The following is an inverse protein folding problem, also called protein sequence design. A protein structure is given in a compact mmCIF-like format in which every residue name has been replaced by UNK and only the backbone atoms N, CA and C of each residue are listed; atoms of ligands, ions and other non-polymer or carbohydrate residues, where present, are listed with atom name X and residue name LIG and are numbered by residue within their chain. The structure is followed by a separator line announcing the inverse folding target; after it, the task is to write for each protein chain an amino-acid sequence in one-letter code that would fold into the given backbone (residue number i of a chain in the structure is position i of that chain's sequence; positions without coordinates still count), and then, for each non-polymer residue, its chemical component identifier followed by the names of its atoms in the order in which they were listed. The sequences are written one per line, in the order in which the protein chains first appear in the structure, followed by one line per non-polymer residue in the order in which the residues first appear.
data_IF_741071398993
#
_entry.id   IF_741071398993
#
_cell.length_a   1.000
_cell.length_b   1.000
_cell.length_c   1.000
_cell.angle_alpha   90.00
_cell.angle_beta   90.00
_cell.angle_gamma   90.00
#
_symmetry.space_group_name_H-M   'P 1'
#
loop_
_entity.id
_entity.type
_entity.pdbx_description
1 polymer ?
#
# COMPACT_ATOMS: atom_id res chain seq x y z
N UNK A 1 1.02 3.22 12.03
CA UNK A 1 0.80 2.99 10.83
C UNK A 1 0.47 3.83 9.42
N UNK A 2 1.62 4.40 8.97
CA UNK A 2 1.28 4.80 7.83
C UNK A 2 0.76 3.80 6.69
N UNK A 3 -0.78 4.77 5.94
CA UNK A 3 -0.88 4.32 4.68
C UNK A 3 0.20 3.67 3.60
N UNK A 4 1.43 3.41 3.52
CA UNK A 4 2.43 2.80 2.89
C UNK A 4 2.19 1.29 2.75
N UNK A 5 1.64 1.43 1.60
CA UNK A 5 1.49 -0.42 1.36
C UNK A 5 2.56 -0.90 0.16
N UNK A 6 2.97 -1.59 -0.47
CA UNK A 6 3.56 -2.60 -1.37
C UNK A 6 2.95 -3.71 -1.28
N UNK A 7 1.98 -3.72 -2.64
CA UNK A 7 1.16 -5.26 -2.84
C UNK A 7 1.91 -6.07 -3.87
N UNK A 8 2.27 -7.14 -3.80
CA UNK A 8 3.10 -7.97 -5.07
C UNK A 8 1.74 -8.95 -5.12
N UNK A 9 1.26 -9.30 -6.50
CA UNK A 9 0.52 -10.95 -6.98
C UNK A 9 1.72 -11.40 -7.09
N UNK A 10 1.11 -12.71 -6.46
CA UNK A 10 1.51 -14.25 -6.54
C UNK A 10 0.54 -15.11 -7.28
N UNK A 11 1.03 -15.85 -7.68
CA UNK A 11 0.08 -16.77 -8.74
C UNK A 11 0.98 -17.49 -10.24
N UNK A 12 0.21 -18.60 -9.94
CA UNK A 12 0.60 -19.40 -11.54
C UNK A 12 -0.31 -18.71 -13.17
N UNK A 13 0.89 -18.63 -13.63
CA UNK A 13 -0.14 -18.17 -15.33
C UNK A 13 -1.48 -18.36 -15.31
N UNK A 14 -2.15 -18.00 -15.39
CA UNK A 14 -3.89 -18.42 -15.41
C UNK A 14 -4.64 -18.31 -14.38
N UNK A 15 -4.03 -17.81 -12.94
CA UNK A 15 -4.87 -17.59 -11.90
C UNK A 15 -5.72 -16.12 -12.13
N UNK A 16 -5.65 -15.41 -12.83
CA UNK A 16 -6.85 -14.25 -13.08
C UNK A 16 -6.28 -12.88 -11.93
N UNK A 17 -4.90 -12.65 -11.82
CA UNK A 17 -4.32 -11.85 -11.44
C UNK A 17 -4.00 -10.48 -12.14
N UNK A 18 -4.39 -10.37 -13.81
CA UNK A 18 -4.38 -9.04 -14.76
C UNK A 18 -5.84 -9.22 -14.58
N UNK A 19 -6.88 -9.85 -14.39
CA UNK A 19 -8.39 -9.58 -14.56
C UNK A 19 -8.80 -9.07 -13.25
N UNK A 20 -8.05 -9.96 -11.73
CA UNK A 20 -8.29 -8.99 -10.58
C UNK A 20 -7.72 -7.65 -10.62
N UNK A 21 -6.77 -7.19 -11.17
CA UNK A 21 -5.88 -5.70 -10.99
C UNK A 21 -7.13 -4.76 -12.03
N UNK A 22 -7.40 -5.06 -13.38
CA UNK A 22 -8.67 -4.30 -14.04
C UNK A 22 -10.20 -4.61 -13.66
N UNK A 23 -10.47 -5.71 -13.06
CA UNK A 23 -11.72 -5.37 -11.69
C UNK A 23 -11.46 -4.87 -10.71
N UNK A 24 -10.31 -4.67 -10.18
CA UNK A 24 -10.13 -3.55 -8.72
C UNK A 24 -9.49 -2.44 -9.40
N UNK A 25 -9.93 -2.06 -10.84
CA UNK A 25 -9.36 -0.74 -11.52
C UNK A 25 -7.64 -0.60 -10.82
N UNK A 26 -6.83 -1.22 -10.81
CA UNK A 26 -5.25 -0.99 -10.18
C UNK A 26 -4.69 -0.84 -11.23
N UNK A 27 -4.79 -0.51 -12.44
CA UNK A 27 -4.08 -0.93 -13.63
C UNK A 27 -2.90 0.84 -13.32
N UNK A 28 -3.56 1.92 -12.84
CA UNK A 28 -2.63 3.12 -12.52
C UNK A 28 -1.74 3.18 -11.46
N UNK A 29 -2.18 2.48 -10.48
CA UNK A 29 -1.11 1.97 -9.35
C UNK A 29 -0.35 0.51 -9.76
N UNK A 30 -0.33 -0.15 -10.89
CA UNK A 30 0.20 -1.75 -10.98
C UNK A 30 1.43 -1.29 -11.90
N UNK A 31 2.58 -1.62 -11.21
CA UNK A 31 3.76 -1.79 -12.16
C UNK A 31 4.18 -3.58 -12.81
N UNK A 32 3.79 -3.85 -14.24
CA UNK A 32 3.64 -5.81 -14.67
C UNK A 32 5.19 -5.66 -14.88
N UNK A 33 5.34 -6.57 -15.29
CA UNK A 33 7.13 -7.06 -15.52
C UNK A 33 6.44 -7.24 -16.86
N UNK A 34 5.72 -7.74 -17.46
CA UNK A 34 5.59 -8.13 -18.70
C UNK A 34 5.27 -6.57 -19.49
N UNK A 35 4.54 -5.74 -18.96
CA UNK A 35 4.45 -4.17 -19.45
C UNK A 35 5.57 -3.69 -19.91
N UNK A 36 6.41 -3.93 -18.95
CA UNK A 36 7.72 -3.60 -18.83
C UNK A 36 8.82 -4.32 -19.71
N UNK A 37 8.46 -5.30 -20.10
CA UNK A 37 9.73 -6.05 -20.93
C UNK A 37 9.03 -5.90 -22.34
N UNK A 38 7.29 -5.27 -22.78
CA UNK A 38 7.39 -4.87 -23.75
C UNK A 38 7.45 -3.65 -24.25
N UNK A 39 8.11 -2.59 -23.40
CA UNK A 39 8.61 -1.57 -23.65
C UNK A 39 10.06 -1.32 -23.67
N UNK A 40 10.93 -2.39 -23.80
CA UNK A 40 12.18 -2.81 -24.15
C UNK A 40 11.74 -3.55 -25.32
N UNK A 41 11.26 -4.27 -26.08
CA UNK A 41 11.06 -4.84 -27.05
C UNK A 41 9.37 -4.92 -27.66
N UNK A 42 9.40 -5.32 -28.96
CA UNK A 42 7.99 -5.49 -29.00
C UNK A 42 7.92 -7.48 -28.82
N UNK A 43 6.60 -7.62 -29.39
CA UNK A 43 6.31 -9.13 -29.47
C UNK A 43 7.68 -9.83 -29.98
N UNK A 44 7.77 -11.16 -30.10
CA UNK A 44 8.46 -11.90 -31.02
C UNK A 44 7.72 -13.38 -31.34
N UNK A 45 8.31 -13.75 -32.51
CA UNK A 45 8.02 -15.15 -33.08
C UNK A 45 8.70 -16.00 -32.06
N UNK A 46 8.11 -17.34 -32.07
CA UNK A 46 8.98 -18.16 -31.30
C UNK A 46 8.29 -19.83 -32.31
N UNK A 47 8.74 -20.92 -32.43
CA UNK A 47 8.25 -21.75 -33.58
C UNK A 47 7.70 -23.04 -32.33
N UNK A 48 7.01 -23.29 -31.69
CA UNK A 48 6.81 -24.22 -31.09
C UNK A 48 5.85 -25.76 -32.06
N UNK A 49 7.25 -26.35 -31.79
CA UNK A 49 7.69 -27.49 -32.48
C UNK A 49 6.53 -28.93 -32.28
N UNK A 50 6.03 -28.93 -31.01
CA UNK A 50 5.17 -29.80 -30.41
C UNK A 50 3.82 -29.53 -31.34
N UNK A 51 3.75 -28.47 -31.62
CA UNK A 51 2.05 -28.30 -32.20
C UNK A 51 2.38 -27.76 -33.69
N UNK A 52 3.66 -27.44 -34.20
CA UNK A 52 3.83 -27.14 -35.71
C UNK A 52 3.64 -26.40 -36.12
N UNK A 53 3.52 -24.69 -35.24
CA UNK A 53 2.94 -23.33 -36.15
C UNK A 53 4.15 -22.42 -34.88
N UNK A 54 3.87 -21.43 -35.60
CA UNK A 54 4.22 -20.19 -34.97
C UNK A 54 3.57 -19.23 -34.14
N UNK A 55 4.20 -18.98 -32.90
CA UNK A 55 3.48 -18.23 -32.16
C UNK A 55 3.76 -16.90 -31.68
N UNK A 56 3.45 -16.09 -31.19
CA UNK A 56 4.04 -14.52 -30.52
C UNK A 56 4.14 -14.88 -29.08
N UNK A 57 5.02 -14.25 -28.56
CA UNK A 57 5.75 -14.34 -27.12
C UNK A 57 6.40 -13.09 -26.53
N UNK A 58 6.35 -12.42 -25.44
CA UNK A 58 6.62 -11.54 -24.41
C UNK A 58 8.21 -11.99 -24.73
N UNK A 59 9.13 -11.49 -25.23
CA UNK A 59 10.76 -10.75 -25.04
C UNK A 59 10.82 -11.19 -23.49
N UNK A 60 12.13 -12.38 -23.33
CA UNK A 60 12.60 -12.96 -21.85
C UNK A 60 14.20 -12.35 -21.50
N UNK A 61 14.77 -12.23 -22.73
CA UNK A 61 15.76 -11.44 -23.04
C UNK A 61 16.55 -10.24 -22.09
N UNK A 62 15.17 -9.36 -22.17
CA UNK A 62 15.36 -8.04 -20.99
C UNK A 62 15.40 -8.55 -19.90
N UNK A 63 15.28 -9.63 -19.35
CA UNK A 63 14.81 -9.64 -17.85
C UNK A 63 15.30 -9.39 -17.03
N UNK A 64 16.55 -8.82 -16.64
CA UNK A 64 17.81 -8.00 -16.23
C UNK A 64 17.50 -6.90 -15.97
N UNK A 65 16.82 -6.04 -17.48
CA UNK A 65 16.49 -5.00 -17.51
C UNK A 65 15.66 -4.03 -16.94
N UNK A 66 14.47 -5.31 -16.99
CA UNK A 66 13.17 -5.14 -16.77
C UNK A 66 13.30 -5.08 -15.43
N UNK A 67 13.72 -6.00 -14.32
CA UNK A 67 13.91 -6.20 -13.22
C UNK A 67 14.76 -4.51 -12.20
N UNK A 68 15.31 -4.30 -12.57
CA UNK A 68 16.51 -2.71 -12.51
C UNK A 68 15.44 -1.85 -12.64
N UNK A 69 14.72 -1.65 -13.87
CA UNK A 69 13.40 -0.81 -14.25
C UNK A 69 12.08 -0.81 -13.29
N UNK A 70 12.09 -2.05 -13.00
CA UNK A 70 10.74 -2.42 -11.90
C UNK A 70 11.34 -1.53 -10.35
N UNK A 71 12.73 -2.01 -10.27
CA UNK A 71 13.02 -1.57 -8.75
C UNK A 71 13.60 0.17 -8.17
N UNK A 72 13.82 0.42 -9.91
CA UNK A 72 13.97 2.16 -9.96
C UNK A 72 12.31 2.89 -9.80
N UNK A 73 10.83 2.12 -10.41
CA UNK A 73 9.93 2.82 -9.96
C UNK A 73 9.82 2.36 -8.75
N UNK A 74 9.95 1.59 -8.16
CA UNK A 74 9.39 1.15 -6.56
C UNK A 74 10.10 2.08 -5.72
N UNK A 75 11.29 2.35 -5.88
CA UNK A 75 11.73 3.30 -5.25
C UNK A 75 11.48 4.50 -5.54
N UNK A 76 11.03 5.07 -6.40
CA UNK A 76 10.94 6.82 -6.99
C UNK A 76 9.45 6.44 -6.14
N UNK A 77 8.40 5.74 -6.50
CA UNK A 77 7.11 5.70 -6.21
C UNK A 77 7.15 6.12 -4.50
N UNK A 78 7.83 4.68 -3.97
CA UNK A 78 8.41 4.76 -2.33
C UNK A 78 8.63 6.27 -2.23
N UNK A 79 9.25 6.72 -2.46
CA UNK A 79 9.73 8.38 -1.55
C UNK A 79 8.89 9.51 -1.55
N UNK A 80 7.63 8.70 -2.62
CA UNK A 80 6.24 9.79 -2.51
C UNK A 80 5.51 9.42 -1.13
N UNK A 81 5.70 8.34 -1.20
CA UNK A 81 4.54 7.37 -0.26
C UNK A 81 3.60 6.93 -0.80
N UNK A 82 3.82 6.44 -2.20
CA UNK A 82 2.48 5.83 -3.02
C UNK A 82 2.16 4.74 -2.95
N UNK A 83 1.14 4.14 -2.56
CA UNK A 83 0.78 2.69 -3.10
C UNK A 83 0.99 2.45 -4.35
N UNK A 84 1.83 0.44 -4.21
CA UNK A 84 2.23 -0.23 -5.58
C UNK A 84 2.13 -1.46 -5.86
N UNK A 85 1.51 -1.65 -6.85
CA UNK A 85 1.35 -3.12 -7.18
C UNK A 85 2.38 -3.60 -7.87
N UNK A 86 2.74 -4.91 -7.68
CA UNK A 86 3.45 -5.28 -8.56
C UNK A 86 3.01 -6.76 -9.28
N UNK A 87 2.78 -6.35 -10.71
CA UNK A 87 2.20 -7.87 -11.32
C UNK A 87 3.40 -8.38 -11.60
N UNK A 88 3.72 -9.24 -11.27
CA UNK A 88 4.93 -10.30 -11.22
C UNK A 88 4.96 -12.14 -10.64
N UNK A 89 5.50 -13.02 -11.41
CA UNK A 89 4.57 -14.35 -10.86
C UNK A 89 4.77 -14.83 -9.13
N UNK A 90 6.10 -14.32 -8.83
CA UNK A 90 6.67 -14.55 -7.47
C UNK A 90 6.46 -15.52 -6.46
N UNK A 91 6.58 -16.50 -7.63
CA UNK A 91 6.43 -17.77 -6.81
C UNK A 91 7.48 -18.34 -6.16
N UNK A 92 8.77 -18.11 -6.60
CA UNK A 92 10.18 -18.43 -5.42
C UNK A 92 10.49 -17.49 -3.96
N UNK A 93 10.91 -17.97 -3.06
CA UNK A 93 10.60 -17.55 -1.84
C UNK A 93 12.23 -16.45 -1.92
N UNK A 94 12.57 -16.37 -2.56
CA UNK A 94 13.61 -15.35 -2.61
C UNK A 94 13.34 -14.27 -3.37
N UNK A 95 11.88 -14.57 -4.16
CA UNK A 95 11.62 -13.22 -4.73
C UNK A 95 11.04 -12.53 -4.05
N UNK A 96 10.89 -12.20 -2.77
CA UNK A 96 10.43 -11.50 -1.76
C UNK A 96 11.55 -10.41 -1.48
N UNK A 97 12.62 -11.25 -1.29
CA UNK A 97 14.19 -10.51 -0.43
C UNK A 97 14.54 -9.58 -0.97
N UNK A 98 14.43 -9.49 -2.66
CA UNK A 98 14.65 -8.03 -3.92
C UNK A 98 13.75 -6.64 -3.12
N UNK A 99 12.93 -7.16 -2.70
CA UNK A 99 12.13 -6.05 -1.71
C UNK A 99 12.30 -5.19 -0.94
N UNK A 100 12.95 -6.55 0.48
CA UNK A 100 13.29 -5.95 1.68
C UNK A 100 13.69 -4.83 2.06
N UNK A 101 15.48 -4.43 1.28
CA UNK A 101 15.93 -2.69 1.41
C UNK A 101 14.79 -1.83 1.33
N UNK A 102 13.63 -1.79 0.16
CA UNK A 102 12.76 -0.78 0.27
C UNK A 102 11.94 -0.57 0.87
N UNK A 103 11.23 -1.73 1.39
CA UNK A 103 10.63 -1.98 2.30
C UNK A 103 10.81 -1.47 3.70
N UNK A 104 12.22 -1.78 4.75
CA UNK A 104 12.47 -1.40 5.50
C UNK A 104 13.28 0.41 5.15
N UNK A 105 13.41 0.51 4.09
CA UNK A 105 14.14 2.16 3.72
C UNK A 105 13.16 2.78 3.82
N UNK A 106 11.83 2.81 3.22
CA UNK A 106 11.00 3.61 3.37
C UNK A 106 9.27 3.27 4.40
N UNK A 107 10.01 2.41 5.21
CA UNK A 107 9.11 1.70 5.75
C UNK A 107 7.16 1.75 5.92
N UNK A 108 7.74 0.70 4.73
CA UNK A 108 6.05 0.17 4.08
C UNK A 108 5.82 -1.13 4.49
N UNK A 109 4.20 -1.32 4.61
CA UNK A 109 4.00 -2.79 4.56
C UNK A 109 3.89 -3.28 3.12
N UNK A 110 4.56 -5.00 3.32
CA UNK A 110 4.20 -5.29 2.30
C UNK A 110 3.06 -6.78 1.84
N UNK A 111 2.34 -6.63 1.16
CA UNK A 111 1.38 -7.56 1.57
C UNK A 111 0.96 -8.55 0.21
N UNK A 112 1.39 -9.87 0.26
CA UNK A 112 1.31 -10.67 -0.98
C UNK A 112 -0.58 -11.27 -1.28
N UNK A 113 -0.90 -10.69 -2.04
CA UNK A 113 -2.04 -11.18 -2.48
C UNK A 113 -1.53 -12.87 -3.14
N UNK A 114 -1.83 -13.44 -2.80
CA UNK A 114 -2.05 -14.61 -3.00
C UNK A 114 -3.33 -15.59 -3.76
N UNK A 115 -2.77 -16.19 -5.02
CA UNK A 115 -3.95 -16.46 -5.63
C UNK A 115 -3.47 -17.94 -5.69
N UNK A 116 -3.14 -18.70 -5.07
CA UNK A 116 -2.26 -20.10 -5.13
C UNK A 116 -3.26 -20.82 -4.70
N UNK A 117 -4.11 -20.49 -3.56
CA UNK A 117 -4.52 -21.35 -2.24
C UNK A 117 -5.44 -21.89 -3.30
N UNK A 118 -6.58 -21.29 -4.30
CA UNK A 118 -8.10 -21.92 -4.94
C UNK A 118 -7.56 -21.99 -6.36
N UNK A 119 -6.32 -22.79 -6.39
CA UNK A 119 -6.64 -22.89 -7.87
C UNK A 119 -6.78 -24.59 -8.38
N UNK A 120 -7.16 -23.93 -9.06
CA UNK A 120 -7.17 -26.10 -10.03
C UNK A 120 -6.33 -26.11 -11.21
N UNK A 121 -5.70 -26.82 -11.37
CA UNK A 121 -4.61 -27.14 -12.65
C UNK A 121 -5.66 -27.55 -14.20
N UNK A 122 -6.81 -28.28 -13.83
CA UNK A 122 -7.60 -28.42 -15.23
C UNK A 122 -7.78 -27.01 -15.53
N UNK A 123 -8.12 -26.38 -14.91
CA UNK A 123 -9.29 -24.86 -14.89
C UNK A 123 -8.11 -23.66 -15.60
N UNK A 124 -6.51 -23.97 -14.96
CA UNK A 124 -5.03 -23.64 -15.64
C UNK A 124 -5.43 -23.26 -17.00
N UNK A 125 -5.17 -24.68 -16.97
CA UNK A 125 -4.80 -25.48 -18.94
C UNK A 125 -6.07 -24.88 -19.54
N UNK A 126 -7.17 -25.22 -19.38
CA UNK A 126 -8.51 -25.08 -20.11
C UNK A 126 -8.39 -23.10 -20.33
N UNK A 127 -8.30 -22.45 -19.24
CA UNK A 127 -8.13 -20.73 -19.44
C UNK A 127 -6.93 -20.63 -20.40
N UNK A 128 -5.98 -21.53 -20.15
CA UNK A 128 -4.67 -20.93 -21.30
C UNK A 128 -4.45 -21.47 -22.78
N UNK A 129 -5.62 -21.86 -22.66
CA UNK A 129 -5.68 -22.20 -24.29
C UNK A 129 -6.56 -21.08 -24.59
N UNK A 130 -7.48 -20.61 -24.54
CA UNK A 130 -8.26 -19.49 -24.44
C UNK A 130 -7.79 -17.98 -24.84
N UNK A 131 -6.32 -18.01 -24.44
CA UNK A 131 -5.04 -16.90 -23.75
C UNK A 131 -5.12 -15.87 -25.34
N UNK A 132 -5.27 -14.78 -25.17
CA UNK A 132 -4.10 -14.17 -26.50
C UNK A 132 -2.98 -14.87 -26.73
N UNK A 133 -2.69 -14.95 -28.19
CA UNK A 133 -1.37 -15.56 -28.23
C UNK A 133 -0.12 -15.65 -27.32
N UNK A 134 0.56 -13.90 -27.42
CA UNK A 134 1.61 -14.06 -26.67
C UNK A 134 1.69 -14.37 -25.30
N UNK A 135 0.26 -14.30 -24.67
CA UNK A 135 0.00 -14.42 -23.10
C UNK A 135 0.16 -16.19 -22.81
N UNK A 136 0.10 -17.27 -23.90
CA UNK A 136 0.35 -18.63 -23.73
C UNK A 136 0.65 -18.92 -23.36
N UNK A 137 1.43 -19.91 -22.84
CA UNK A 137 2.67 -20.70 -21.67
C UNK A 137 2.53 -21.80 -21.96
N UNK A 138 3.25 -22.56 -22.18
CA UNK A 138 3.49 -24.02 -22.89
C UNK A 138 3.04 -24.72 -21.33
N UNK A 139 1.63 -25.69 -21.59
CA UNK A 139 1.11 -26.63 -20.95
C UNK A 139 2.05 -27.64 -19.36
N UNK A 140 3.25 -28.04 -19.63
CA UNK A 140 4.38 -28.51 -19.74
C UNK A 140 4.84 -27.73 -18.47
N UNK A 141 4.53 -25.97 -19.05
CA UNK A 141 5.44 -25.07 -17.98
C UNK A 141 4.36 -24.47 -17.21
N UNK A 142 3.25 -24.56 -17.13
CA UNK A 142 2.09 -24.50 -16.23
C UNK A 142 2.39 -25.15 -14.93
N UNK A 143 2.47 -26.82 -15.59
CA UNK A 143 2.23 -28.38 -14.39
C UNK A 143 3.33 -27.99 -14.04
N UNK A 144 4.61 -27.34 -14.07
CA UNK A 144 6.06 -27.50 -13.42
C UNK A 144 5.44 -25.82 -12.21
N UNK A 145 5.58 -25.15 -12.97
CA UNK A 145 5.21 -24.09 -11.90
C UNK A 145 3.92 -24.17 -11.15
N UNK A 146 2.90 -25.13 -11.40
CA UNK A 146 1.91 -25.15 -10.33
C UNK A 146 2.27 -26.10 -9.08
N UNK A 147 2.96 -27.43 -9.66
CA UNK A 147 3.78 -27.89 -8.62
C UNK A 147 4.48 -27.36 -7.68
N UNK A 148 5.41 -26.43 -7.89
CA UNK A 148 7.00 -25.94 -7.36
C UNK A 148 5.48 -25.03 -6.08
N UNK A 149 4.52 -24.07 -7.01
CA UNK A 149 3.41 -23.48 -6.09
C UNK A 149 3.11 -24.06 -4.79
N UNK A 150 2.59 -25.13 -5.11
CA UNK A 150 2.12 -26.20 -4.00
C UNK A 150 3.12 -26.82 -3.13
N UNK A 151 4.15 -27.10 -3.58
CA UNK A 151 5.21 -27.64 -2.69
C UNK A 151 6.05 -25.83 -1.56
N UNK A 152 5.70 -25.00 -2.49
CA UNK A 152 6.47 -23.71 -1.45
C UNK A 152 5.66 -22.95 -0.89
N UNK A 153 4.35 -23.22 -0.25
CA UNK A 153 3.23 -22.49 0.04
C UNK A 153 3.65 -20.92 0.93
N UNK A 154 4.54 -21.93 1.91
CA UNK A 154 5.08 -20.79 2.87
C UNK A 154 5.79 -18.67 2.38
N UNK A 155 5.62 -18.03 2.89
CA UNK A 155 6.21 -16.95 2.55
C UNK A 155 6.70 -16.65 3.57
N UNK A 156 7.53 -15.13 3.47
CA UNK A 156 8.73 -14.87 4.83
C UNK A 156 7.95 -14.06 5.34
N UNK A 157 7.91 -14.60 6.87
CA UNK A 157 7.17 -14.16 7.92
C UNK A 157 6.85 -12.51 8.12
N UNK A 158 7.42 -11.82 7.54
CA UNK A 158 7.74 -10.04 7.06
C UNK A 158 6.77 -9.64 5.79
N UNK A 159 6.18 -11.00 5.55
CA UNK A 159 5.53 -10.66 4.24
C UNK A 159 3.69 -11.16 4.86
N UNK A 160 2.86 -10.03 4.56
CA UNK A 160 1.64 -10.30 5.19
C UNK A 160 0.78 -10.92 3.86
N UNK A 161 0.01 -12.29 3.99
CA UNK A 161 -0.59 -12.83 2.71
C UNK A 161 -1.88 -12.91 3.02
N UNK A 162 -2.74 -12.36 2.11
CA UNK A 162 -4.03 -12.36 2.19
C UNK A 162 -4.46 -13.26 0.33
N UNK A 163 -5.84 -13.82 0.55
CA UNK A 163 -6.29 -13.72 -0.48
C UNK A 163 -6.97 -12.81 -1.66
N UNK A 164 -7.11 -12.51 -2.29
CA UNK A 164 -8.08 -11.97 -3.43
C UNK A 164 -9.33 -11.20 -2.76
N UNK A 165 -9.91 -12.41 -2.22
CA UNK A 165 -11.41 -11.69 -1.16
C UNK A 165 -10.67 -11.39 -0.13
N UNK A 166 -10.04 -11.53 0.10
CA UNK A 166 -8.98 -10.56 1.76
C UNK A 166 -8.95 -9.09 1.08
N UNK A 167 -8.17 -9.02 -0.34
CA UNK A 167 -7.59 -8.04 -0.50
C UNK A 167 -8.31 -6.27 0.20
N UNK A 168 -9.36 -6.09 -0.38
CA UNK A 168 -10.86 -5.16 -0.12
C UNK A 168 -10.38 -4.47 1.11
N UNK A 169 -10.31 -5.26 2.15
CA UNK A 169 -9.95 -5.17 3.65
C UNK A 169 -8.81 -4.34 4.02
N UNK A 170 -7.66 -4.81 3.11
CA UNK A 170 -6.57 -4.10 3.48
C UNK A 170 -6.20 -2.98 3.14
N UNK A 171 -7.35 -1.88 2.14
CA UNK A 171 -7.01 -0.83 2.05
C UNK A 171 -7.51 0.28 2.64
N UNK A 172 -8.21 -0.31 4.06
CA UNK A 172 -8.76 0.37 5.35
C UNK A 172 -7.66 0.71 6.34
N UNK A 173 -8.18 1.78 6.75
CA UNK A 173 -7.24 1.81 8.58
C UNK A 173 -8.24 2.07 9.39
N UNK A 174 -8.12 1.56 10.62
CA UNK A 174 -8.87 1.57 11.25
C UNK A 174 -8.44 2.77 12.69
N UNK A 175 -9.77 3.04 13.38
CA UNK A 175 -9.47 4.09 14.37
C UNK A 175 -8.39 3.69 15.23
N UNK A 176 -7.34 4.33 15.93
CA UNK A 176 -6.98 4.22 17.09
C UNK A 176 -7.69 5.01 18.26
N UNK A 177 -8.20 3.87 19.16
CA UNK A 177 -8.69 4.49 20.77
C UNK A 177 -8.11 4.96 21.27
N UNK A 178 -7.78 6.13 21.90
CA UNK A 178 -7.44 7.05 22.46
C UNK A 178 -8.44 7.54 23.72
N UNK A 179 -9.57 6.69 24.01
CA UNK A 179 -10.72 6.97 24.99
C UNK A 179 -9.91 6.60 26.54
N UNK A 180 -8.80 5.61 26.39
CA UNK A 180 -8.40 6.00 28.17
C UNK A 180 -7.05 7.30 28.37
N UNK A 181 -6.89 7.29 27.59
CA UNK A 181 -6.05 9.60 27.79
C UNK A 181 -7.11 10.02 28.61
N UNK A 182 -6.63 10.86 29.66
CA UNK A 182 -7.67 11.99 29.99
C UNK A 182 -7.95 12.72 28.92
N UNK A 183 -7.23 13.77 27.96
CA UNK A 183 -6.55 14.49 27.11
C UNK A 183 -6.16 13.94 25.80
N UNK A 184 -6.23 14.93 24.93
CA UNK A 184 -5.52 15.10 23.55
C UNK A 184 -5.01 16.20 23.08
N UNK A 185 -3.11 16.53 23.66
CA UNK A 185 -2.95 17.77 23.07
C UNK A 185 -2.59 17.74 21.81
N UNK A 186 -2.96 18.78 21.27
CA UNK A 186 -2.51 19.15 19.66
C UNK A 186 -1.65 20.47 19.49
N UNK A 187 -0.12 19.95 19.40
CA UNK A 187 1.10 21.08 18.90
C UNK A 187 1.28 21.42 17.96
N UNK A 188 0.38 22.84 17.94
CA UNK A 188 0.44 23.72 16.44
C UNK A 188 1.84 23.75 16.10
N UNK A 189 2.28 23.98 14.74
CA UNK A 189 3.24 23.93 14.31
C UNK A 189 4.29 25.08 14.69
N UNK A 190 3.84 26.16 15.43
CA UNK A 190 5.08 27.34 15.56
C UNK A 190 4.28 27.13 17.33
N UNK A 191 4.10 25.88 17.99
CA UNK A 191 3.85 26.21 19.23
C UNK A 191 5.22 26.01 20.01
N UNK A 192 5.47 26.61 20.96
CA UNK A 192 6.37 26.79 21.80
C UNK A 192 5.84 25.78 22.90
N UNK A 193 6.93 24.35 23.25
CA UNK A 193 6.60 23.43 24.14
C UNK A 193 7.60 23.55 25.18
N UNK A 194 7.58 24.24 26.21
CA UNK A 194 8.54 24.40 27.29
C UNK A 194 8.50 22.86 28.39
N UNK A 195 7.71 22.13 27.94
CA UNK A 195 7.23 21.10 29.61
C UNK A 195 8.15 19.67 29.16
N UNK A 196 7.74 18.51 29.94
CA UNK A 196 7.51 17.75 29.93
C UNK A 196 6.21 16.85 29.69
N UNK A 197 6.16 15.77 28.82
CA UNK A 197 5.26 14.42 28.42
C UNK A 197 4.76 14.72 30.17
N UNK A 198 3.36 15.12 29.52
CA UNK A 198 2.36 14.55 31.18
C UNK A 198 1.81 13.16 30.72
N UNK A 199 1.56 12.60 32.45
CA UNK A 199 1.12 11.21 32.58
C UNK A 199 -0.15 11.37 31.80
N UNK A 200 -0.98 10.09 31.19
CA UNK A 200 -1.90 10.07 30.66
C UNK A 200 -2.86 11.46 29.54
N UNK A 201 -1.58 11.79 28.65
CA UNK A 201 -1.99 13.03 28.00
C UNK A 201 -1.50 12.22 26.40
N UNK A 202 -2.36 12.42 25.47
CA UNK A 202 -1.59 12.06 24.45
C UNK A 202 -1.33 13.27 23.66
N UNK A 203 -0.34 13.25 22.30
CA UNK A 203 0.43 14.05 22.00
C UNK A 203 -0.16 14.03 20.34
N UNK A 204 -0.55 14.60 19.63
CA UNK A 204 -0.82 14.86 18.10
C UNK A 204 0.05 16.42 17.87
N UNK A 205 0.69 16.31 17.54
CA UNK A 205 1.96 17.46 17.17
C UNK A 205 2.11 17.30 15.31
N UNK A 206 2.23 18.96 14.75
CA UNK A 206 2.25 19.44 13.92
C UNK A 206 3.85 20.30 13.91
N UNK A 207 4.09 20.31 15.05
CA UNK A 207 5.62 20.77 15.48
C UNK A 207 6.91 20.09 14.92
N UNK A 208 7.94 19.99 13.97
CA UNK A 208 8.78 18.71 13.60
C UNK A 208 9.57 18.86 14.79
N UNK A 209 10.04 19.84 15.33
CA UNK A 209 11.20 20.09 16.47
C UNK A 209 10.40 19.33 17.57
N UNK A 210 8.91 19.63 18.13
CA UNK A 210 8.83 18.48 18.95
C UNK A 210 8.58 17.16 18.69
N UNK A 211 8.32 17.18 17.46
CA UNK A 211 8.43 15.57 17.28
C UNK A 211 9.42 15.29 17.09
N UNK A 212 10.76 15.27 16.68
CA UNK A 212 12.09 14.87 16.48
C UNK A 212 12.34 14.91 18.23
N UNK A 213 12.35 15.24 19.06
CA UNK A 213 12.65 15.39 20.59
C UNK A 213 12.45 14.49 21.24
N UNK A 214 11.02 14.11 20.57
CA UNK A 214 9.88 13.15 21.42
C UNK A 214 9.32 11.84 20.60
N UNK A 215 10.46 11.16 19.40
CA UNK A 215 9.95 10.20 18.28
C UNK A 215 10.00 8.50 19.02
N UNK A 216 10.87 8.98 20.34
CA UNK A 216 10.78 7.60 21.09
C UNK A 216 9.44 7.04 21.88
N UNK A 217 8.89 9.01 21.86
CA UNK A 217 7.69 8.69 22.72
C UNK A 217 6.55 7.51 22.37
N UNK A 218 5.62 6.42 22.79
CA UNK A 218 4.66 6.31 22.09
C UNK A 218 2.88 7.07 22.16
N UNK A 219 3.40 7.99 22.81
CA UNK A 219 2.34 8.41 23.36
C UNK A 219 2.31 10.15 22.36
N UNK A 220 3.24 10.38 21.71
CA UNK A 220 3.46 11.44 20.73
C UNK A 220 3.18 10.39 19.25
N UNK A 221 2.40 11.61 18.40
CA UNK A 221 2.45 11.02 16.78
C UNK A 221 2.93 12.44 16.24
N UNK A 222 3.11 12.27 15.01
CA UNK A 222 3.43 13.71 13.85
C UNK A 222 2.64 13.33 13.06
N UNK A 223 2.17 14.64 12.18
CA UNK A 223 1.14 14.92 10.96
C UNK A 223 1.96 15.41 10.06
N UNK A 224 2.29 14.10 9.34
CA UNK A 224 3.25 14.58 7.98
C UNK A 224 2.88 16.13 7.10
N UNK A 225 3.43 17.13 6.89
CA UNK A 225 2.89 18.21 6.42
C UNK A 225 3.29 18.39 4.71
N UNK A 226 4.65 17.94 4.43
CA UNK A 226 5.15 17.23 3.76
C UNK A 226 5.89 16.17 3.36
N UNK A 227 6.97 15.71 2.32
CA UNK A 227 7.49 14.34 2.42
C UNK A 227 8.53 14.05 2.69
N UNK A 228 9.51 15.30 3.97
CA UNK A 228 10.93 15.36 4.50
C UNK A 228 10.35 14.53 6.29
N UNK A 229 9.61 14.22 6.12
CA UNK A 229 9.10 13.48 7.49
C UNK A 229 8.29 11.98 7.31
N UNK A 230 7.82 12.19 6.30
CA UNK A 230 7.16 10.48 5.88
C UNK A 230 8.22 9.16 6.06
N UNK A 231 9.53 9.27 6.40
CA UNK A 231 10.34 8.34 6.72
C UNK A 231 10.59 8.42 8.04
N UNK A 232 9.88 9.26 9.16
CA UNK A 232 9.89 8.87 10.51
C UNK A 232 8.89 7.64 10.94
N UNK A 233 9.05 7.56 12.25
CA UNK A 233 8.88 6.31 12.34
C UNK A 233 7.36 6.14 13.67
N UNK A 234 7.04 7.81 14.08
CA UNK A 234 5.79 8.08 14.56
C UNK A 234 5.10 9.37 13.44
N UNK A 235 5.33 9.27 12.67
CA UNK A 235 4.62 9.95 11.53
C UNK A 235 4.07 9.34 10.76
N UNK A 236 2.53 9.94 10.43
CA UNK A 236 1.37 9.93 10.02
C UNK A 236 1.32 10.89 8.58
N UNK A 237 0.75 10.44 7.64
CA UNK A 237 0.00 11.38 6.43
C UNK A 237 -1.51 11.29 7.11
N UNK A 238 -2.24 10.57 7.81
CA UNK A 238 -3.65 10.34 8.13
C UNK A 238 -3.85 9.61 9.22
N UNK A 239 -4.13 10.22 10.64
CA UNK A 239 -4.33 9.45 11.42
C UNK A 239 -5.84 10.07 12.48
N UNK A 240 -6.71 8.57 11.86
CA UNK A 240 -8.15 8.58 12.79
C UNK A 240 -8.10 7.85 13.73
N UNK A 241 -8.92 8.50 14.83
CA UNK A 241 -9.00 8.08 16.11
C UNK A 241 -10.17 8.20 16.61
N UNK A 242 -10.69 7.35 17.81
CA UNK A 242 -12.00 7.96 18.92
C UNK A 242 -10.85 8.24 19.61
N UNK A 243 -12.10 9.16 20.50
CA UNK A 243 -11.76 9.81 21.60
C UNK A 243 -13.22 10.56 22.40
N UNK A 244 -13.58 9.31 23.39
CA UNK A 244 -14.92 10.14 24.48
C UNK A 244 -16.11 9.54 23.90
N UNK A 245 -16.36 8.37 22.71
CA UNK A 245 -17.10 8.14 21.66
C UNK A 245 -17.36 9.23 20.71
N UNK A 246 -16.37 10.44 20.20
CA UNK A 246 -16.32 10.95 19.03
C UNK A 246 -15.12 10.48 18.25
N UNK A 247 -15.65 10.32 17.09
CA UNK A 247 -14.79 9.89 15.89
C UNK A 247 -13.93 11.53 15.28
N UNK A 248 -12.58 11.58 14.91
CA UNK A 248 -11.77 12.17 14.09
C UNK A 248 -11.21 11.71 13.42
N UNK A 249 -10.73 13.04 12.73
CA UNK A 249 -9.14 12.29 11.55
C UNK A 249 -8.09 13.51 12.03
N UNK A 250 -6.88 13.40 12.02
CA UNK A 250 -6.31 14.52 12.67
C UNK A 250 -5.11 13.73 10.89
N UNK A 251 -4.59 15.36 10.12
CA UNK A 251 -4.20 15.39 9.17
C UNK A 251 -3.78 16.85 8.63
N UNK A 252 -2.31 16.81 7.96
CA UNK A 252 -2.22 18.14 7.84
C UNK A 252 -2.98 19.41 7.51
N UNK A 253 -3.53 18.99 6.39
CA UNK A 253 -4.79 19.70 5.69
C UNK A 253 -5.88 19.14 5.89
N UNK A 254 -7.22 20.22 6.11
CA UNK A 254 -8.75 19.81 6.07
C UNK A 254 -8.80 18.83 5.04
N UNK A 255 -8.71 17.42 4.80
CA UNK A 255 -9.23 16.60 3.78
C UNK A 255 -10.87 16.93 3.10
N UNK A 256 -10.95 16.95 2.05
CA UNK A 256 -12.68 17.02 1.08
C UNK A 256 -13.20 15.74 1.75
N UNK A 257 -14.37 15.74 1.38
CA UNK A 257 -15.07 14.69 1.50
C UNK A 257 -15.13 13.50 0.26
N UNK A 258 -13.91 14.01 -0.65
CA UNK A 258 -14.06 12.82 -2.12
C UNK A 258 -12.93 12.20 -1.62
N UNK A 259 -11.91 12.90 -0.91
CA UNK A 259 -10.97 11.75 -0.42
C UNK A 259 -10.83 10.84 0.46
N UNK A 260 -11.92 11.25 1.59
CA UNK A 260 -12.79 10.20 2.51
C UNK A 260 -13.65 9.45 2.23
N UNK A 261 -13.26 7.64 1.33
CA UNK A 261 -13.82 6.99 0.77
C UNK A 261 -14.67 6.74 1.53
N UNK A 262 -15.53 5.35 1.22
CA UNK A 262 -16.23 4.50 2.10
C UNK A 262 -15.97 4.11 3.31
N UNK A 263 -16.41 4.26 4.46
CA UNK A 263 -16.31 4.01 6.26
C UNK A 263 -17.47 2.97 6.25
N UNK A 264 -16.41 2.14 7.04
CA UNK A 264 -16.91 0.78 7.50
C UNK A 264 -17.14 1.05 8.76
N UNK A 265 -18.37 1.06 9.74
CA UNK A 265 -18.63 1.14 10.97
C UNK A 265 -18.50 -0.72 11.40
N UNK A 266 -17.58 -1.09 12.42
CA UNK A 266 -17.17 -2.43 13.11
C UNK A 266 -17.46 -2.14 14.82
N UNK A 267 -18.57 -2.53 15.47
CA UNK A 267 -18.54 -2.65 16.97
C UNK A 267 -18.08 -0.94 16.83
N UNK A 268 -19.17 -0.25 16.56
CA UNK A 268 -18.58 1.29 16.81
C UNK A 268 -17.37 2.19 16.71
N UNK A 269 -15.93 1.18 15.88
CA UNK A 269 -14.74 1.66 15.30
C UNK A 269 -14.94 2.02 13.86
N UNK A 270 -14.57 2.85 13.48
CA UNK A 270 -14.69 3.28 11.80
C UNK A 270 -13.51 2.79 11.71
N UNK A 271 -13.96 2.30 9.77
CA UNK A 271 -12.30 2.22 9.17
C UNK A 271 -12.27 2.89 7.78
N UNK A 272 -11.55 3.34 7.67
CA UNK A 272 -11.58 4.60 6.01
C UNK A 272 -10.71 3.82 5.60
N UNK A 273 -11.35 4.15 4.07
CA UNK A 273 -10.68 3.81 3.09
C UNK A 273 -9.71 4.72 2.24
N UNK A 274 -8.67 4.65 2.70
CA UNK A 274 -7.43 5.79 1.98
C UNK A 274 -6.50 4.80 1.53
N UNK A 275 -6.57 3.38 1.02
CA UNK A 275 -5.36 2.81 0.17
C UNK A 275 -4.97 2.87 -0.98
N UNK A 276 -5.98 3.56 -1.45
CA UNK A 276 -5.51 4.05 -2.78
C UNK A 276 -4.93 5.57 -3.21
N UNK A 277 -5.65 5.83 -2.21
CA UNK A 277 -5.03 7.53 -2.25
C UNK A 277 -3.36 8.17 -2.23
N UNK A 278 -3.25 8.93 -3.14
CA UNK A 278 -1.83 9.75 -3.29
C UNK A 278 -1.98 10.36 -2.09
N UNK A 279 -0.93 10.23 -1.43
CA UNK A 279 -0.38 10.72 0.04
C UNK A 279 -0.21 12.00 -0.08
N UNK A 280 0.49 12.43 -1.30
CA UNK A 280 0.81 13.76 -1.34
C UNK A 280 -0.25 14.75 -1.48
N UNK A 281 -1.94 13.99 -1.98
CA UNK A 281 -2.78 14.85 -2.22
C UNK A 281 -3.29 15.74 -0.77
N UNK A 282 -2.95 14.40 0.29
CA UNK A 282 -3.66 15.20 1.69
C UNK A 282 -2.84 16.06 2.56
N UNK A 283 -1.46 17.03 1.59
CA UNK A 283 -0.85 17.53 1.95
C UNK A 283 -1.05 18.51 1.37
N UNK A 284 -1.73 18.88 0.55
CA UNK A 284 -2.15 20.00 -0.35
C UNK A 284 -3.01 20.57 -0.32
N UNK A 285 -3.32 22.18 -0.48
CA UNK A 285 -4.70 23.07 0.23
C UNK A 285 -5.47 22.91 -1.20
N UNK A 286 -6.62 22.32 -1.18
CA UNK A 286 -7.44 22.74 -1.58
C UNK A 286 -8.77 23.00 -1.53
N UNK A 287 -9.96 23.89 -1.38
CA UNK A 287 -11.12 24.57 -1.25
C UNK A 287 -11.55 23.99 -0.52
N UNK A 288 -11.90 24.59 0.69
CA UNK A 288 -12.76 23.78 1.50
C UNK A 288 -14.17 23.44 1.62
N UNK A 289 -14.62 22.50 1.74
CA UNK A 289 -15.91 21.80 1.66
C UNK A 289 -16.86 21.56 3.04
N UNK A 290 -17.80 21.24 3.23
CA UNK A 290 -18.38 20.58 4.06
C UNK A 290 -17.81 19.24 4.38
N UNK A 291 -17.24 19.02 6.07
CA UNK A 291 -16.80 17.52 5.75
C UNK A 291 -17.71 17.07 7.24
N UNK A 292 -18.18 15.35 6.17
CA UNK A 292 -18.70 14.61 7.25
C UNK A 292 -17.63 14.04 8.86
N UNK A 293 -16.83 14.34 8.51
CA UNK A 293 -16.15 13.68 9.75
C UNK A 293 -15.63 14.84 10.75
N UNK A 294 -14.97 14.90 11.82
CA UNK A 294 -14.44 15.84 12.34
C UNK A 294 -12.54 15.68 12.04
N UNK A 295 -12.64 16.65 11.78
CA UNK A 295 -11.05 16.91 11.10
C UNK A 295 -10.40 17.98 12.21
N UNK A 296 -9.09 17.33 12.61
CA UNK A 296 -8.31 18.00 13.19
C UNK A 296 -6.69 18.25 12.39
N UNK A 297 -6.97 19.32 11.91
CA UNK A 297 -5.75 20.07 11.03
C UNK A 297 -5.06 21.70 11.18
N UNK A 298 -4.00 21.87 10.18
CA UNK A 298 -3.11 23.01 10.45
C UNK A 298 -4.18 24.16 10.03
N UNK A 299 -5.45 24.16 9.69
CA UNK A 299 -6.43 24.80 9.17
C UNK A 299 -7.68 25.27 10.35
N UNK A 300 -7.52 24.29 11.38
CA UNK A 300 -8.96 24.21 11.95
C UNK A 300 -8.23 24.53 13.57
N UNK A 301 -7.04 25.27 13.81
CA UNK A 301 -6.99 26.33 15.18
C UNK A 301 -5.66 26.57 15.30
N UNK A 302 -5.61 27.19 16.27
CA UNK A 302 -4.52 28.56 16.16
C UNK A 302 -2.49 27.86 16.38
N UNK A 303 -1.72 27.97 15.52
CA UNK A 303 -0.62 27.34 14.97
C UNK A 303 0.44 27.79 16.37
N UNK A 304 0.41 28.94 16.78
CA UNK A 304 1.48 29.37 17.87
C UNK A 304 0.98 28.67 19.29
N UNK A 305 -0.32 28.12 19.58
CA UNK A 305 -0.44 27.29 20.77
C UNK A 305 -0.37 25.58 21.40
N UNK A 306 -0.73 25.52 22.30
CA UNK A 306 -0.91 24.15 22.29
C UNK A 306 -2.24 24.00 22.47
N UNK A 307 -3.37 23.18 21.56
CA UNK A 307 -4.78 23.20 21.89
C UNK A 307 -5.08 21.52 22.69
N UNK A 308 -6.42 21.82 23.07
CA UNK A 308 -5.88 20.71 23.94
C UNK A 308 -7.96 20.17 23.53
N UNK A 309 -8.04 18.55 23.75
CA UNK A 309 -9.20 18.18 23.44
C UNK A 309 -9.53 16.96 24.75
N UNK A 310 -10.44 17.44 25.80
CA UNK A 310 -11.13 17.02 26.78
C UNK A 310 -12.59 16.35 26.69
#
# INVERSE_FOLDING_TARGET
MILKKIYVLRGVPGCGKSTFIRHHHLEPYTISTDNLRLLYGNLKYIYDEKQGKTRQVIPQEYNEQTFNLLYSLIDNKMQRGETIFVDATHLYPNAFEAYREYVEKYHYEMICIDFTKEINLNELLKRNLTRVDFRWVDPEVIKKIYKFAKSHPRLPRWVHQVTPNQFANTLYIGETDLSTYRSIAIIGEEANFKGTLKPHEFYISYNHDFARKHHHSKDVIFINRDLSTCRDHNAYTVFPFIFKGKHYLATSRTLRDEFIGYIKDIHGRNFYNFGLANLTDFMQEFPVNASRVKQISLNNFKQSSINRLA
#
